data_IF_144892842908
#
_entry.id   IF_144892842908
#
_cell.length_a   1.000
_cell.length_b   1.000
_cell.length_c   1.000
_cell.angle_alpha   90.00
_cell.angle_beta   90.00
_cell.angle_gamma   90.00
#
_symmetry.space_group_name_H-M   'P 1'
#
loop_
_entity.id
_entity.type
_entity.pdbx_description
1 polymer ?
#
# COMPACT_ATOMS: atom_id res chain seq x y z
N UNK A 1 -6.89 -27.71 3.76
CA UNK A 1 -7.22 -28.25 3.98
C UNK A 1 -9.08 -27.51 4.37
N UNK A 2 -10.03 -28.17 3.95
CA UNK A 2 -11.51 -27.99 4.13
C UNK A 2 -11.76 -27.76 5.60
N UNK A 3 -12.00 -26.51 5.88
CA UNK A 3 -12.83 -26.04 7.23
C UNK A 3 -13.84 -26.66 7.36
N UNK A 4 -14.15 -27.45 8.35
CA UNK A 4 -15.67 -27.99 8.53
C UNK A 4 -15.83 -27.15 10.03
N UNK A 5 -16.72 -26.34 10.04
CA UNK A 5 -17.32 -25.80 11.45
C UNK A 5 -18.27 -26.63 11.56
N UNK A 6 -18.46 -27.83 12.85
CA UNK A 6 -19.44 -28.38 13.17
C UNK A 6 -20.42 -27.68 14.41
N UNK A 7 -21.46 -27.40 14.35
CA UNK A 7 -22.47 -26.58 15.05
C UNK A 7 -23.50 -27.82 15.92
N UNK A 8 -23.00 -27.78 17.29
CA UNK A 8 -24.09 -28.92 18.31
C UNK A 8 -25.42 -28.62 18.56
N UNK A 9 -26.03 -27.53 17.50
CA UNK A 9 -27.43 -27.85 17.25
C UNK A 9 -27.89 -27.76 16.20
N UNK A 10 -29.50 -26.94 15.87
CA UNK A 10 -30.48 -27.04 14.97
C UNK A 10 -29.00 -25.37 14.23
N UNK A 11 -28.89 -25.37 13.27
CA UNK A 11 -27.70 -24.20 12.51
C UNK A 11 -28.76 -23.45 12.34
N UNK A 12 -28.33 -22.36 12.26
CA UNK A 12 -28.99 -20.51 12.35
C UNK A 12 -29.31 -20.62 11.16
N UNK A 13 -29.91 -20.24 10.67
CA UNK A 13 -30.17 -19.35 8.80
C UNK A 13 -28.80 -19.22 8.95
N UNK A 14 -27.78 -18.28 8.68
CA UNK A 14 -26.73 -17.43 8.46
C UNK A 14 -25.74 -17.71 9.61
N UNK A 15 -25.25 -18.86 9.77
CA UNK A 15 -23.66 -18.51 10.96
C UNK A 15 -23.05 -17.98 10.48
N UNK A 16 -22.68 -17.06 11.89
CA UNK A 16 -21.12 -16.50 11.26
C UNK A 16 -20.08 -16.54 11.92
N UNK A 17 -18.67 -17.02 11.32
CA UNK A 17 -17.52 -16.94 12.12
C UNK A 17 -16.51 -16.22 11.79
N UNK A 18 -15.74 -16.25 13.04
CA UNK A 18 -14.14 -15.61 12.32
C UNK A 18 -13.50 -16.98 12.05
N UNK A 19 -12.69 -16.97 10.98
CA UNK A 19 -11.85 -17.90 10.58
C UNK A 19 -10.27 -17.13 10.44
N UNK A 20 -9.72 -18.26 11.62
CA UNK A 20 -8.41 -17.90 10.88
C UNK A 20 -7.52 -18.84 9.40
N UNK A 21 -6.83 -17.33 8.58
CA UNK A 21 -7.06 -17.30 7.62
C UNK A 21 -5.47 -18.94 7.01
N UNK A 22 -5.34 -18.62 6.11
CA UNK A 22 -4.26 -19.70 5.37
C UNK A 22 -2.96 -19.99 6.37
N UNK A 23 -3.00 -21.17 6.74
CA UNK A 23 -1.69 -21.47 7.57
C UNK A 23 -0.75 -22.65 6.73
N UNK A 24 0.18 -22.17 5.81
CA UNK A 24 0.92 -23.62 5.32
C UNK A 24 1.72 -24.40 6.54
N UNK A 25 1.88 -25.59 6.45
CA UNK A 25 2.65 -26.13 7.56
C UNK A 25 2.17 -25.68 8.95
N UNK A 26 1.13 -25.29 9.15
CA UNK A 26 0.48 -24.98 10.66
C UNK A 26 0.93 -23.57 11.31
N UNK A 27 1.63 -22.32 10.30
CA UNK A 27 2.03 -21.12 10.68
C UNK A 27 0.81 -20.79 10.12
N UNK A 28 0.46 -19.61 10.24
CA UNK A 28 -0.88 -18.62 9.84
C UNK A 28 0.08 -17.43 9.30
N UNK A 29 0.12 -17.70 7.91
CA UNK A 29 0.99 -16.26 7.45
C UNK A 29 -0.44 -15.30 7.64
N UNK A 30 0.20 -14.04 7.89
CA UNK A 30 -0.53 -12.47 8.25
C UNK A 30 0.06 -11.14 7.94
N UNK A 31 0.99 -11.14 7.21
CA UNK A 31 1.71 -10.34 7.04
C UNK A 31 1.16 -10.25 5.45
N UNK A 32 1.66 -9.26 5.10
CA UNK A 32 1.37 -8.59 3.32
C UNK A 32 1.97 -9.27 2.89
N UNK A 33 3.34 -9.20 2.84
CA UNK A 33 4.79 -9.91 1.77
C UNK A 33 4.69 -11.04 1.81
N UNK A 34 4.87 -11.84 3.45
CA UNK A 34 4.51 -13.43 3.63
C UNK A 34 3.32 -13.79 2.42
N UNK A 35 2.50 -13.19 2.99
CA UNK A 35 0.88 -13.48 2.13
C UNK A 35 1.17 -13.44 0.57
N UNK A 36 1.92 -12.52 -0.30
CA UNK A 36 1.76 -12.00 -1.74
C UNK A 36 2.92 -13.08 -2.13
N UNK A 37 4.15 -13.31 -1.25
CA UNK A 37 4.91 -14.28 -1.79
C UNK A 37 4.07 -15.71 -1.80
N UNK A 38 3.55 -16.17 -0.57
CA UNK A 38 3.09 -17.68 -0.61
C UNK A 38 1.62 -17.66 -2.11
N UNK A 39 1.09 -16.86 -2.25
CA UNK A 39 0.51 -16.35 -3.58
C UNK A 39 1.53 -16.83 -4.26
N UNK A 40 2.48 -15.57 -5.02
CA UNK A 40 3.01 -15.98 -6.10
C UNK A 40 3.83 -17.81 -6.12
N UNK A 41 4.32 -18.03 -4.81
CA UNK A 41 4.87 -19.76 -5.51
C UNK A 41 3.83 -20.81 -5.36
N UNK A 42 3.05 -20.69 -4.96
CA UNK A 42 1.86 -22.06 -4.44
C UNK A 42 0.88 -21.51 -5.20
N UNK A 43 -0.01 -20.42 -5.87
CA UNK A 43 -1.02 -20.45 -5.92
C UNK A 43 -0.30 -20.05 -8.17
N UNK A 44 0.18 -19.07 -7.84
CA UNK A 44 0.69 -18.63 -9.29
C UNK A 44 2.14 -19.59 -9.80
N UNK A 45 2.71 -20.33 -8.96
CA UNK A 45 3.71 -21.27 -9.25
C UNK A 45 4.95 -20.16 -10.39
N UNK A 46 5.12 -19.30 -9.63
CA UNK A 46 6.26 -17.90 -10.22
C UNK A 46 7.16 -18.60 -9.79
N UNK A 47 8.55 -19.04 -10.26
CA UNK A 47 9.56 -19.56 -9.84
C UNK A 47 10.59 -18.46 -8.79
N UNK A 48 11.13 -18.98 -7.90
CA UNK A 48 11.31 -17.77 -6.84
C UNK A 48 12.81 -16.82 -7.59
N UNK A 49 13.21 -17.38 -8.38
CA UNK A 49 14.17 -16.05 -8.88
C UNK A 49 13.69 -15.31 -9.85
N UNK A 50 12.23 -15.65 -10.30
CA UNK A 50 11.58 -14.02 -10.81
C UNK A 50 10.79 -13.31 -9.71
N UNK A 51 10.78 -13.67 -8.38
CA UNK A 51 10.50 -12.96 -7.13
C UNK A 51 11.70 -12.36 -6.28
N UNK A 52 11.50 -11.18 -6.20
CA UNK A 52 12.44 -10.36 -5.14
C UNK A 52 12.18 -10.75 -3.72
N UNK A 53 12.38 -11.51 -3.03
CA UNK A 53 12.60 -12.55 -2.25
C UNK A 53 12.40 -11.38 -0.83
N UNK A 54 13.29 -10.78 -1.41
CA UNK A 54 14.08 -9.72 0.14
C UNK A 54 13.33 -8.49 0.06
N UNK A 55 12.71 -8.47 -1.38
CA UNK A 55 11.86 -6.59 -0.52
C UNK A 55 10.52 -7.13 -0.76
N UNK A 56 9.95 -8.72 -0.18
CA UNK A 56 8.78 -9.02 0.40
C UNK A 56 8.85 -8.98 1.65
N UNK A 57 10.27 -9.70 1.93
CA UNK A 57 10.46 -10.05 3.11
C UNK A 57 10.35 -8.31 4.17
N UNK A 58 11.82 -7.50 3.30
CA UNK A 58 11.04 -5.99 3.32
C UNK A 58 9.92 -5.05 3.91
N UNK A 59 8.97 -5.55 2.77
CA UNK A 59 7.14 -5.05 2.90
C UNK A 59 6.77 -5.85 4.15
N UNK A 60 7.04 -6.86 5.16
CA UNK A 60 6.96 -7.22 6.03
C UNK A 60 7.67 -6.86 7.25
N UNK A 61 8.32 -6.72 6.95
CA UNK A 61 9.17 -5.67 7.95
C UNK A 61 8.89 -4.39 8.39
N UNK A 62 8.36 -3.65 7.27
CA UNK A 62 7.99 -2.03 6.82
C UNK A 62 6.65 -1.97 7.73
N UNK A 63 5.28 -3.18 7.49
CA UNK A 63 4.17 -3.39 7.84
C UNK A 63 3.92 -4.57 8.10
N UNK A 64 4.54 -4.68 9.88
CA UNK A 64 3.99 -5.72 10.42
C UNK A 64 2.53 -6.47 10.77
N UNK A 65 1.43 -5.50 10.75
CA UNK A 65 0.39 -5.82 11.64
C UNK A 65 -0.27 -6.63 10.60
N UNK A 66 -1.13 -7.50 10.91
CA UNK A 66 -1.78 -8.76 10.34
C UNK A 66 -2.76 -8.10 9.78
N UNK A 67 -2.43 -8.89 7.92
CA UNK A 67 -4.10 -8.66 7.14
C UNK A 67 -5.09 -9.70 7.25
N UNK A 68 -6.29 -9.63 6.99
CA UNK A 68 -7.17 -10.46 6.19
C UNK A 68 -7.82 -10.08 5.06
N UNK A 69 -7.69 -11.28 3.93
CA UNK A 69 -8.21 -10.92 2.63
C UNK A 69 -9.37 -12.25 2.71
N UNK A 70 -10.76 -12.13 2.26
CA UNK A 70 -11.44 -13.51 1.94
C UNK A 70 -11.34 -13.24 0.26
N UNK A 71 -10.84 -14.75 -0.07
CA UNK A 71 -11.22 -14.69 -1.39
C UNK A 71 -12.33 -15.92 -1.25
N UNK A 72 -13.77 -15.67 -1.98
CA UNK A 72 -14.77 -16.35 -2.29
C UNK A 72 -14.53 -17.38 -2.92
N UNK A 73 -15.80 -17.94 -3.42
CA UNK A 73 -16.17 -18.80 -4.18
C UNK A 73 -16.12 -18.26 -5.95
N UNK A 74 -16.01 -16.97 -5.97
CA UNK A 74 -15.59 -16.72 -7.27
C UNK A 74 -14.01 -16.50 -7.77
N UNK A 75 -13.69 -17.01 -9.19
CA UNK A 75 -12.30 -17.00 -9.72
C UNK A 75 -11.85 -15.72 -9.28
N UNK A 76 -11.04 -15.58 -8.01
CA UNK A 76 -10.06 -13.75 -8.57
C UNK A 76 -8.66 -14.58 -9.26
N UNK A 77 -8.36 -13.52 -9.73
CA UNK A 77 -6.98 -13.48 -10.68
C UNK A 77 -5.51 -13.20 -9.38
N UNK A 78 -4.66 -13.97 -10.19
CA UNK A 78 -3.42 -14.15 -9.03
C UNK A 78 -3.36 -12.45 -8.88
N UNK A 79 -3.29 -11.55 -10.07
CA UNK A 79 -3.12 -10.11 -9.74
C UNK A 79 -4.23 -9.64 -8.89
N UNK A 80 -5.13 -9.78 -9.07
CA UNK A 80 -6.48 -9.17 -8.30
C UNK A 80 -6.35 -9.16 -7.13
N UNK A 81 -5.33 -10.47 -6.44
CA UNK A 81 -5.48 -10.68 -4.68
C UNK A 81 -4.23 -10.00 -4.62
N UNK A 82 -3.12 -10.26 -5.07
CA UNK A 82 -1.86 -8.96 -4.62
C UNK A 82 -1.91 -7.61 -4.53
N UNK A 83 -3.29 -6.95 -6.10
CA UNK A 83 -3.80 -5.67 -5.69
C UNK A 83 -4.28 -5.38 -4.35
N UNK A 84 -5.24 -6.23 -4.50
CA UNK A 84 -5.98 -6.05 -3.04
C UNK A 84 -5.12 -6.07 -1.65
N UNK A 85 -4.10 -6.74 -1.73
CA UNK A 85 -3.46 -7.07 -0.65
C UNK A 85 -2.71 -5.85 -0.03
N UNK A 86 -1.85 -5.47 -1.64
CA UNK A 86 -0.74 -3.70 -1.76
C UNK A 86 -1.87 -2.81 -1.57
N UNK A 87 -2.84 -2.22 -1.88
CA UNK A 87 -3.75 -1.68 -1.37
C UNK A 87 -4.07 -1.43 -0.26
N UNK A 88 -4.37 -2.84 0.36
CA UNK A 88 -5.12 -2.73 1.74
C UNK A 88 -3.79 -1.86 3.21
N UNK A 89 -2.60 -2.23 2.64
CA UNK A 89 -1.66 -1.40 3.34
C UNK A 89 -1.09 0.14 2.61
N UNK A 90 -1.40 0.52 1.68
CA UNK A 90 -1.02 1.80 0.74
C UNK A 90 0.27 1.42 0.34
N UNK A 91 0.23 0.11 -0.65
CA UNK A 91 1.76 -0.55 -0.88
C UNK A 91 1.61 -0.56 -2.93
N UNK A 92 2.90 -0.38 -3.17
CA UNK A 92 3.03 -0.62 -4.50
C UNK A 92 3.65 -1.62 -5.23
N UNK A 93 3.23 -2.40 -5.81
CA UNK A 93 4.18 -3.70 -6.79
C UNK A 93 4.43 -3.61 -8.10
N UNK A 94 5.49 -4.15 -8.90
CA UNK A 94 5.22 -4.62 -9.76
C UNK A 94 6.79 -5.47 -10.37
N UNK A 95 6.94 -4.95 -11.98
CA UNK A 95 8.03 -6.03 -11.91
C UNK A 95 9.59 -4.56 -12.02
N UNK A 96 10.61 -5.47 -11.41
CA UNK A 96 11.83 -4.44 -11.62
C UNK A 96 12.90 -5.31 -12.77
N UNK A 97 13.83 -4.20 -12.69
CA UNK A 97 14.42 -4.68 -14.43
C UNK A 97 15.21 -5.64 -14.73
N UNK A 98 15.35 -6.40 -13.84
CA UNK A 98 15.55 -8.17 -13.86
C UNK A 98 14.66 -8.90 -13.81
N UNK A 99 13.40 -8.26 -14.13
CA UNK A 99 11.98 -8.76 -14.33
C UNK A 99 11.70 -9.81 -13.16
N UNK A 100 12.03 -8.69 -11.89
CA UNK A 100 11.41 -10.12 -10.77
C UNK A 100 10.08 -8.98 -10.47
N UNK A 101 9.49 -9.94 -9.56
CA UNK A 101 7.97 -9.20 -8.94
C UNK A 101 8.95 -9.15 -7.45
N UNK A 102 8.81 -7.47 -7.69
CA UNK A 102 9.14 -6.89 -6.84
C UNK A 102 7.98 -5.48 -5.82
N UNK A 103 7.67 -5.54 -4.56
CA UNK A 103 6.49 -4.67 -3.64
C UNK A 103 7.52 -3.80 -2.78
N UNK A 104 7.21 -2.28 -2.63
CA UNK A 104 7.37 -1.70 -1.54
C UNK A 104 6.46 -0.86 -0.66
N UNK A 105 6.75 -0.48 -0.04
CA UNK A 105 5.74 0.78 1.16
C UNK A 105 5.89 2.28 0.55
N UNK A 106 5.31 2.91 0.30
CA UNK A 106 5.39 4.54 -0.54
C UNK A 106 5.58 5.34 0.88
N UNK A 107 6.60 6.10 1.41
CA UNK A 107 7.25 6.07 2.47
C UNK A 107 8.17 7.42 2.27
N UNK A 108 8.35 8.65 3.63
CA UNK A 108 8.93 9.78 3.20
C UNK A 108 10.36 9.78 3.05
N UNK A 109 11.24 10.20 1.47
CA UNK A 109 12.27 10.26 1.12
C UNK A 109 13.26 10.00 2.31
N UNK A 110 14.27 9.11 2.17
CA UNK A 110 15.38 8.57 3.49
C UNK A 110 16.08 7.48 3.16
N UNK A 111 16.61 7.35 3.89
CA UNK A 111 17.94 5.88 4.08
C UNK A 111 19.04 6.22 3.19
N UNK A 112 19.24 4.83 2.33
CA UNK A 112 20.69 5.03 1.32
C UNK A 112 20.13 5.93 0.07
N UNK A 113 21.13 6.91 -0.14
CA UNK A 113 20.93 7.92 -1.77
C UNK A 113 22.15 6.75 -2.65
N UNK A 114 20.81 6.26 -3.28
CA UNK A 114 21.14 6.00 -4.87
C UNK A 114 22.23 6.41 -5.73
N UNK A 115 21.67 7.87 -5.70
CA UNK A 115 21.98 8.37 -6.71
C UNK A 115 21.73 10.54 -6.42
N UNK A 116 22.79 11.20 -7.33
CA UNK A 116 22.52 12.24 -6.85
C UNK A 116 22.40 13.31 -8.01
N UNK A 117 21.65 14.01 -8.30
CA UNK A 117 21.38 14.48 -9.61
C UNK A 117 21.81 16.08 -9.10
N UNK A 118 21.85 16.90 -10.46
CA UNK A 118 22.40 17.95 -9.90
C UNK A 118 21.90 18.89 -11.60
N UNK A 119 22.68 20.24 -11.02
CA UNK A 119 21.67 21.12 -13.07
C UNK A 119 22.56 20.74 -13.79
N UNK A 120 23.80 19.57 -14.25
CA UNK A 120 24.45 19.32 -14.83
C UNK A 120 24.02 18.42 -15.50
N UNK A 121 23.16 17.18 -14.76
CA UNK A 121 22.83 16.00 -15.37
C UNK A 121 21.29 15.99 -15.35
N UNK A 122 20.29 17.14 -15.17
CA UNK A 122 19.23 17.44 -15.49
C UNK A 122 18.75 18.27 -16.45
N UNK A 123 18.13 17.54 -17.47
CA UNK A 123 17.74 18.20 -18.79
C UNK A 123 16.31 18.96 -18.86
N UNK A 124 15.51 18.45 -18.29
CA UNK A 124 14.38 18.89 -18.51
C UNK A 124 13.49 18.49 -16.60
N UNK A 125 12.81 19.65 -16.19
CA UNK A 125 12.31 19.35 -14.84
C UNK A 125 11.01 19.92 -15.39
N UNK A 126 10.06 19.54 -14.53
CA UNK A 126 8.35 19.81 -14.34
C UNK A 126 7.95 19.24 -13.18
N UNK A 127 7.35 20.55 -12.68
CA UNK A 127 6.20 19.54 -11.42
C UNK A 127 4.66 19.43 -12.21
N UNK A 128 4.70 17.99 -11.65
CA UNK A 128 3.65 16.98 -12.23
C UNK A 128 2.27 17.30 -11.28
N UNK A 129 0.78 17.09 -11.62
CA UNK A 129 -0.34 17.20 -10.64
C UNK A 129 -0.13 15.95 -10.08
N UNK A 130 0.28 16.04 -8.69
CA UNK A 130 -0.47 14.61 -7.66
C UNK A 130 -1.71 13.92 -8.04
N UNK A 131 -1.53 12.93 -7.29
CA UNK A 131 -3.13 12.22 -6.87
C UNK A 131 -3.98 13.42 -6.33
N UNK A 132 -5.26 13.11 -6.49
CA UNK A 132 -6.43 13.76 -5.76
C UNK A 132 -5.67 13.80 -4.61
N UNK A 133 -5.43 12.73 -3.62
CA UNK A 133 -5.16 12.56 -1.88
C UNK A 133 -3.97 13.51 -1.84
N UNK A 134 -2.99 14.12 -2.87
CA UNK A 134 -2.01 15.15 -2.44
C UNK A 134 -2.36 16.17 -3.19
N UNK A 135 -3.30 16.82 -3.66
CA UNK A 135 -3.57 18.13 -4.59
C UNK A 135 -5.05 18.56 -4.37
N UNK A 136 -5.57 19.08 -3.24
CA UNK A 136 -4.94 19.55 -2.10
C UNK A 136 -4.72 18.48 -1.13
N UNK A 137 -3.33 18.86 -0.04
CA UNK A 137 -3.50 17.39 0.59
C UNK A 137 -4.48 17.15 1.10
N UNK A 138 -4.88 15.93 1.62
CA UNK A 138 -6.17 15.36 2.72
C UNK A 138 -5.80 15.73 3.57
N UNK A 139 -6.77 16.30 4.56
CA UNK A 139 -6.83 17.25 6.07
C UNK A 139 -7.40 16.12 7.14
N UNK A 140 -7.56 14.74 6.41
CA UNK A 140 -7.95 13.47 7.15
C UNK A 140 -8.19 12.40 6.54
N UNK A 141 -7.10 11.47 6.67
CA UNK A 141 -7.31 9.62 6.08
C UNK A 141 -7.89 9.49 6.92
N UNK A 142 -9.41 8.36 6.51
CA UNK A 142 -9.72 7.32 6.98
C UNK A 142 -9.57 6.00 6.42
N UNK A 143 -8.77 5.32 7.12
CA UNK A 143 -8.52 3.78 6.39
C UNK A 143 -9.31 2.89 7.25
N UNK A 144 -10.15 1.77 6.55
CA UNK A 144 -10.75 0.64 6.51
C UNK A 144 -9.93 -0.25 7.48
N UNK A 145 -10.72 -1.14 8.30
CA UNK A 145 -10.07 -2.04 8.84
C UNK A 145 -11.20 -3.05 9.04
N UNK A 146 -10.77 -4.43 9.62
CA UNK A 146 -11.65 -5.26 9.28
C UNK A 146 -13.25 -5.64 8.48
N UNK A 147 -12.69 -5.67 7.04
CA UNK A 147 -13.82 -5.75 6.57
C UNK A 147 -14.44 -6.56 6.61
N UNK A 148 -15.83 -6.57 6.41
CA UNK A 148 -17.30 -7.15 6.48
C UNK A 148 -17.53 -8.29 5.16
N UNK A 149 -17.10 -9.35 4.63
CA UNK A 149 -17.24 -9.78 3.70
C UNK A 149 -18.82 -9.84 3.51
N UNK A 150 -19.48 -10.30 4.77
CA UNK A 150 -21.29 -10.46 4.71
C UNK A 150 -21.64 -9.42 5.75
N UNK A 151 -22.34 -8.39 4.67
CA UNK A 151 -22.96 -7.34 5.58
C UNK A 151 -24.13 -8.29 6.54
N UNK A 152 -25.02 -7.92 7.50
CA UNK A 152 -26.01 -9.05 8.26
C UNK A 152 -26.50 -7.72 8.96
N UNK A 153 -27.75 -7.43 8.59
CA UNK A 153 -28.64 -6.42 9.36
C UNK A 153 -29.73 -7.40 10.65
N UNK A 154 -30.16 -8.52 10.24
CA UNK A 154 -30.74 -9.45 10.94
C UNK A 154 -29.86 -10.59 11.66
N UNK A 155 -29.50 -10.30 12.75
CA UNK A 155 -28.99 -11.62 13.72
C UNK A 155 -29.83 -11.77 14.50
N UNK A 156 -29.54 -13.22 15.32
CA UNK A 156 -30.44 -13.67 15.61
C UNK A 156 -30.72 -12.51 17.35
N UNK A 157 -32.12 -12.97 17.74
CA UNK A 157 -32.71 -12.13 19.16
C UNK A 157 -31.31 -12.03 20.15
N UNK A 158 -30.80 -13.18 20.34
CA UNK A 158 -29.81 -13.15 21.39
C UNK A 158 -28.51 -12.53 20.90
N UNK A 159 -28.40 -11.79 19.38
CA UNK A 159 -27.11 -11.00 19.41
C UNK A 159 -27.22 -9.82 20.05
N UNK A 160 -26.03 -9.49 20.53
CA UNK A 160 -25.77 -7.65 21.36
C UNK A 160 -25.99 -6.91 20.44
N UNK A 161 -26.61 -5.49 21.02
CA UNK A 161 -26.70 -4.42 20.37
C UNK A 161 -25.15 -3.84 19.71
N UNK A 162 -24.32 -4.21 20.44
CA UNK A 162 -22.64 -4.06 20.16
C UNK A 162 -22.24 -5.27 18.35
N UNK A 163 -23.14 -6.32 18.23
CA UNK A 163 -22.51 -7.40 18.08
C UNK A 163 -23.42 -7.27 16.64
N UNK A 164 -24.15 -6.47 16.48
CA UNK A 164 -25.48 -5.98 15.33
C UNK A 164 -24.69 -5.11 14.78
N UNK A 165 -24.38 -3.58 15.57
CA UNK A 165 -23.97 -2.66 14.65
C UNK A 165 -22.49 -2.89 14.25
N UNK A 166 -21.77 -4.04 14.77
CA UNK A 166 -20.71 -4.74 14.21
C UNK A 166 -20.74 -5.10 13.24
N UNK A 167 -21.78 -6.20 12.65
CA UNK A 167 -22.28 -6.87 11.50
C UNK A 167 -22.92 -6.06 10.45
N UNK A 168 -23.37 -5.12 10.56
CA UNK A 168 -24.17 -4.00 9.79
C UNK A 168 -23.06 -3.02 9.15
N UNK A 169 -21.74 -3.15 9.95
CA UNK A 169 -20.81 -1.96 8.95
C UNK A 169 -20.25 -3.32 7.97
N UNK A 170 -20.07 -2.77 6.65
CA UNK A 170 -19.32 -3.06 5.76
C UNK A 170 -17.46 -3.28 5.90
N UNK A 171 -17.90 -1.86 6.78
CA UNK A 171 -15.93 -1.82 7.54
C UNK A 171 -16.06 -0.67 8.55
N UNK A 172 -15.19 -1.00 9.67
CA UNK A 172 -14.95 0.25 10.61
C UNK A 172 -13.92 1.07 9.63
N UNK A 173 -13.79 2.73 10.14
CA UNK A 173 -12.99 3.98 9.88
C UNK A 173 -12.24 3.55 11.28
N UNK A 174 -10.86 3.60 10.90
CA UNK A 174 -9.75 4.45 11.87
C UNK A 174 -9.26 5.76 11.15
N UNK A 175 -9.34 6.89 12.14
CA UNK A 175 -9.07 8.34 11.18
C UNK A 175 -7.80 8.84 12.28
N UNK A 176 -6.91 9.44 11.24
CA UNK A 176 -6.02 10.61 11.55
C UNK A 176 -6.57 11.93 10.83
N UNK A 177 -6.60 12.99 11.52
CA UNK A 177 -6.51 14.39 10.97
C UNK A 177 -5.14 15.58 11.69
N UNK A 178 -5.39 16.02 10.44
CA UNK A 178 -4.43 17.66 10.54
C UNK A 178 -5.60 19.07 10.12
N UNK A 179 -5.24 19.54 11.46
CA UNK A 179 -6.31 21.02 10.77
C UNK A 179 -5.72 21.69 10.44
N UNK A 180 -4.46 22.12 10.73
CA UNK A 180 -3.27 23.12 10.09
C UNK A 180 -3.16 22.78 8.23
N UNK A 181 -3.73 21.74 8.01
CA UNK A 181 -3.78 21.82 6.26
C UNK A 181 -5.32 21.85 6.10
N UNK A 182 -6.19 21.61 6.58
CA UNK A 182 -7.37 22.15 6.27
C UNK A 182 -7.04 23.87 6.29
N UNK A 183 -6.45 24.58 7.67
CA UNK A 183 -6.51 25.78 7.54
C UNK A 183 -5.54 26.72 5.98
N UNK A 184 -4.60 25.82 6.21
CA UNK A 184 -4.01 26.05 4.63
C UNK A 184 -4.36 25.68 3.03
N UNK A 185 -5.42 24.85 3.46
CA UNK A 185 -5.91 24.45 2.02
C UNK A 185 -7.33 24.37 2.15
N UNK A 186 -8.24 25.46 2.13
CA UNK A 186 -9.22 25.57 2.40
C UNK A 186 -10.61 24.24 1.41
N UNK A 187 -9.92 23.71 0.21
CA UNK A 187 -10.41 23.52 -0.44
C UNK A 187 -10.29 21.70 -0.03
N UNK A 188 -9.30 21.25 0.74
CA UNK A 188 -8.72 20.16 1.16
C UNK A 188 -9.91 19.26 1.63
N UNK A 189 -9.92 17.89 1.19
CA UNK A 189 -11.28 16.97 1.42
C UNK A 189 -10.61 15.73 2.64
N UNK A 190 -11.76 14.99 3.28
CA UNK A 190 -11.15 13.73 3.62
C UNK A 190 -10.80 12.78 2.82
N UNK A 191 -9.74 12.09 2.73
CA UNK A 191 -9.65 10.36 2.20
C UNK A 191 -9.87 9.51 2.59
N UNK A 192 -10.80 8.89 1.92
CA UNK A 192 -10.65 7.16 2.49
C UNK A 192 -9.83 6.16 1.82
N UNK A 193 -9.44 4.63 2.95
CA UNK A 193 -8.60 4.49 2.20
C UNK A 193 -9.04 3.12 2.31
N UNK A 194 -8.87 1.72 1.66
CA UNK A 194 -9.62 0.36 1.59
C UNK A 194 -8.26 -0.02 2.16
N UNK A 195 -9.02 -0.52 3.68
CA UNK A 195 -7.75 -1.35 4.78
C UNK A 195 -8.29 -2.50 5.14
N UNK A 196 -7.24 -3.61 5.01
CA UNK A 196 -7.07 -4.82 5.49
C UNK A 196 -6.94 -5.56 6.46
N UNK A 197 -6.79 -4.56 7.66
CA UNK A 197 -6.07 -4.81 9.12
C UNK A 197 -7.31 -5.18 9.46
N UNK A 198 -6.37 -5.86 10.83
CA UNK A 198 -7.09 -6.96 11.25
C UNK A 198 -7.40 -6.02 12.91
N UNK A 199 -6.68 -5.17 13.39
CA UNK A 199 -6.81 -4.56 14.45
C UNK A 199 -6.81 -3.09 14.24
N UNK A 200 -7.76 -2.46 14.98
CA UNK A 200 -8.09 -1.06 14.65
C UNK A 200 -6.51 -0.20 14.79
N UNK A 201 -5.82 -0.09 16.30
CA UNK A 201 -4.65 0.08 16.02
C UNK A 201 -3.99 -0.07 15.27
N UNK A 202 -3.38 -0.80 14.06
CA UNK A 202 -2.91 -0.48 13.07
C UNK A 202 -3.63 0.27 11.93
N UNK A 203 -4.77 0.36 12.20
CA UNK A 203 -5.53 1.00 10.95
C UNK A 203 -4.88 2.72 11.30
N UNK A 204 -5.22 2.93 12.61
CA UNK A 204 -4.65 3.77 13.13
C UNK A 204 -3.50 4.44 12.78
N UNK A 205 -2.48 4.09 13.23
CA UNK A 205 -1.08 3.99 12.52
C UNK A 205 -0.95 3.99 11.47
N UNK A 206 -1.80 3.64 10.42
CA UNK A 206 -1.69 3.54 8.82
C UNK A 206 -2.29 4.93 8.33
N UNK A 207 -3.47 5.21 9.02
CA UNK A 207 -4.24 6.55 8.68
C UNK A 207 -3.11 7.61 9.49
N UNK A 208 -2.47 8.05 10.62
CA UNK A 208 -1.73 8.50 11.17
C UNK A 208 -0.40 8.69 10.13
N UNK A 209 0.46 7.76 9.38
CA UNK A 209 0.80 7.73 8.81
C UNK A 209 0.74 8.12 7.10
N UNK A 210 -0.52 7.87 6.87
CA UNK A 210 -0.46 8.91 5.90
C UNK A 210 -1.10 10.53 5.60
N UNK A 211 -1.59 10.70 6.59
CA UNK A 211 -1.21 12.37 6.87
C UNK A 211 -0.60 12.83 6.75
N UNK A 212 0.57 12.29 7.63
CA UNK A 212 2.55 12.78 7.34
C UNK A 212 2.88 12.88 6.25
N UNK A 213 2.55 11.50 5.69
CA UNK A 213 3.16 11.38 4.07
C UNK A 213 2.74 12.43 3.18
N UNK A 214 1.77 12.49 3.05
CA UNK A 214 1.08 13.50 2.09
C UNK A 214 0.77 14.95 2.30
N UNK A 215 1.02 15.20 4.06
CA UNK A 215 0.88 16.32 4.47
C UNK A 215 1.65 17.82 3.01
N UNK A 216 3.13 17.59 2.93
CA UNK A 216 3.39 18.62 1.96
C UNK A 216 4.65 18.02 0.92
N UNK A 217 3.76 16.95 0.34
CA UNK A 217 4.56 16.08 -0.86
C UNK A 217 4.37 17.08 -2.27
N UNK A 218 4.99 17.02 -3.26
CA UNK A 218 4.95 17.40 -4.19
C UNK A 218 5.51 16.14 -5.55
N UNK A 219 4.64 16.25 -6.91
CA UNK A 219 5.53 15.37 -8.08
C UNK A 219 6.37 16.40 -8.90
N UNK A 220 7.49 15.59 -8.88
CA UNK A 220 8.29 16.36 -10.47
C UNK A 220 8.53 14.86 -11.14
N UNK A 221 8.50 15.56 -12.08
CA UNK A 221 8.77 15.25 -13.45
C UNK A 221 10.55 15.56 -14.21
N UNK A 222 11.45 14.65 -13.77
CA UNK A 222 12.79 14.81 -13.88
C UNK A 222 13.19 14.35 -15.55
N UNK A 223 14.02 14.99 -16.50
CA UNK A 223 14.30 13.86 -17.91
C UNK A 223 16.44 14.76 -17.63
N UNK A 224 16.85 13.32 -17.05
CA UNK A 224 18.03 13.07 -16.40
C UNK A 224 18.81 12.32 -18.01
N UNK A 225 20.19 12.78 -18.01
CA UNK A 225 21.42 11.72 -18.44
C UNK A 225 21.78 11.26 -18.06
N UNK A 226 22.15 9.43 -18.33
CA UNK A 226 22.86 8.45 -18.02
C UNK A 226 22.62 8.45 -16.91
N UNK A 227 21.24 7.37 -16.53
CA UNK A 227 20.70 7.45 -15.34
C UNK A 227 21.89 5.96 -14.94
N UNK A 228 22.15 5.94 -13.59
CA UNK A 228 23.04 4.52 -13.13
C UNK A 228 21.77 3.35 -13.58
N UNK A 229 22.70 2.12 -13.24
CA UNK A 229 21.45 0.78 -13.80
C UNK A 229 21.09 0.39 -12.50
N UNK A 230 21.81 0.92 -11.18
CA UNK A 230 21.33 0.73 -9.89
C UNK A 230 19.81 2.02 -9.52
N UNK A 231 19.14 2.75 -10.08
CA UNK A 231 18.04 3.36 -9.60
C UNK A 231 16.73 2.53 -10.24
N UNK A 232 16.19 2.29 -8.83
CA UNK A 232 14.64 1.77 -9.20
C UNK A 232 13.66 2.26 -8.30
N UNK A 233 12.24 1.50 -8.66
CA UNK A 233 11.54 2.56 -8.20
C UNK A 233 11.43 2.10 -6.78
N UNK A 234 10.89 2.97 -5.64
CA UNK A 234 11.27 2.87 -4.53
C UNK A 234 12.38 3.40 -3.62
N UNK A 235 13.41 3.57 -4.80
CA UNK A 235 15.19 4.19 -4.16
C UNK A 235 14.94 5.66 -3.77
N UNK A 236 15.55 6.14 -2.93
CA UNK A 236 15.97 7.17 -2.50
C UNK A 236 16.73 7.95 -3.67
N UNK A 237 16.56 9.46 -4.31
CA UNK A 237 17.66 9.92 -4.66
C UNK A 237 17.69 11.40 -4.12
N UNK A 238 19.00 11.72 -3.98
CA UNK A 238 19.43 13.37 -3.90
C UNK A 238 19.10 14.07 -5.25
N UNK A 239 18.61 15.14 -5.36
CA UNK A 239 18.05 16.45 -5.72
C UNK A 239 18.87 17.44 -5.52
N UNK A 240 19.70 18.34 -6.47
CA UNK A 240 20.22 19.18 -6.23
C UNK A 240 20.43 20.31 -7.07
N UNK A 241 19.10 21.07 -7.39
CA UNK A 241 18.91 21.85 -8.12
C UNK A 241 18.08 23.70 -7.74
N UNK A 242 18.68 24.71 -7.85
CA UNK A 242 18.02 25.53 -7.87
C UNK A 242 17.03 25.94 -7.68
N UNK A 243 16.08 25.91 -8.92
CA UNK A 243 14.80 26.28 -8.92
C UNK A 243 14.22 25.08 -8.14
N UNK A 244 12.53 26.13 -7.57
CA UNK A 244 11.18 24.72 -7.31
C UNK A 244 11.65 24.79 -5.48
N UNK A 245 12.84 25.49 -5.13
CA UNK A 245 13.55 25.19 -3.87
C UNK A 245 14.07 23.41 -3.35
N UNK A 246 15.00 23.25 -4.32
CA UNK A 246 15.00 21.67 -4.78
C UNK A 246 16.59 21.65 -4.21
N UNK A 247 17.06 22.46 -3.74
CA UNK A 247 18.94 22.42 -3.44
C UNK A 247 18.71 21.63 -2.58
N UNK A 248 19.68 20.36 -2.39
CA UNK A 248 19.98 19.19 -1.61
C UNK A 248 18.47 18.27 -1.08
N UNK A 249 17.38 18.54 -1.98
CA UNK A 249 16.52 17.81 -1.43
C UNK A 249 16.85 15.43 -1.49
N UNK A 250 16.25 15.26 -0.73
CA UNK A 250 15.78 13.85 -0.84
C UNK A 250 14.34 13.40 -1.44
N UNK A 251 14.23 12.32 -2.52
CA UNK A 251 13.16 12.25 -3.13
C UNK A 251 12.97 10.91 -3.04
N UNK A 252 12.25 10.11 -3.34
CA UNK A 252 11.59 9.06 -4.04
C UNK A 252 11.58 8.34 -5.24
N UNK A 253 11.62 7.80 -5.77
CA UNK A 253 11.48 7.57 -7.46
C UNK A 253 9.85 6.44 -7.55
N UNK A 254 9.38 7.35 -7.95
CA UNK A 254 7.90 6.71 -8.65
C UNK A 254 7.83 6.07 -9.72
N UNK A 255 8.36 6.33 -10.70
CA UNK A 255 8.53 5.80 -12.00
C UNK A 255 9.41 6.45 -12.90
N UNK A 256 10.21 5.75 -13.68
CA UNK A 256 11.06 5.47 -14.26
C UNK A 256 10.89 4.63 -15.96
N UNK A 257 11.36 5.75 -16.73
CA UNK A 257 11.71 5.55 -18.09
C UNK A 257 12.66 5.75 -18.51
N UNK A 258 13.13 5.01 -19.36
CA UNK A 258 14.91 5.01 -19.73
C UNK A 258 14.65 4.77 -21.37
N UNK A 259 14.88 5.95 -21.67
CA UNK A 259 15.58 5.87 -23.52
C UNK A 259 16.74 5.73 -23.89
N UNK A 260 16.92 4.45 -23.95
CA UNK A 260 18.59 3.50 -24.40
C UNK A 260 19.26 4.59 -25.80
N UNK A 261 18.36 4.77 -26.66
CA UNK A 261 18.68 5.59 -28.22
C UNK A 261 19.32 7.11 -27.66
N UNK A 262 18.11 7.91 -27.28
CA UNK A 262 18.53 9.30 -26.85
C UNK A 262 19.19 9.40 -25.17
N UNK A 263 19.90 8.55 -24.76
CA UNK A 263 20.79 8.25 -23.46
C UNK A 263 19.99 8.82 -22.25
N UNK A 264 18.58 8.98 -22.72
CA UNK A 264 17.66 10.14 -21.33
C UNK A 264 17.28 9.05 -20.84
N UNK A 265 16.53 9.52 -19.14
CA UNK A 265 15.90 8.53 -18.50
C UNK A 265 15.18 9.74 -17.86
N UNK A 266 13.42 9.61 -18.07
CA UNK A 266 12.36 9.94 -17.60
C UNK A 266 12.10 9.83 -15.90
N UNK A 267 12.24 10.51 -14.85
CA UNK A 267 12.24 10.05 -13.69
C UNK A 267 10.63 11.01 -12.87
N UNK A 268 10.23 10.10 -12.58
CA UNK A 268 8.82 10.41 -11.40
C UNK A 268 9.35 10.72 -10.01
N UNK A 269 9.44 11.94 -9.66
CA UNK A 269 10.14 11.74 -7.90
C UNK A 269 9.34 12.27 -7.12
N UNK A 270 8.94 11.86 -5.79
CA UNK A 270 8.01 12.46 -5.36
C UNK A 270 9.32 13.01 -4.13
N UNK A 271 8.51 14.20 -3.07
CA UNK A 271 9.54 15.02 -2.49
C UNK A 271 8.67 15.49 -1.14
#
# INVERSE_FOLDING_TARGET
ATGIVTIGGAAPAFPTCDVEGYAPGGVLLSRTGDLILSVLESFAQVPNVQIDVAALMALSGAQPAPVGLWIGDRAASVLTVIGALLRGITAWGGFDRLNRFTAGRLAAPGGVIRATFDAASIVGLAQIAGPEVMDPPAWRHEVEWQPSYTVSADLDINATPEQRAFMAQAARLAVAADAAILDKHLTSRPWRTPGLFAAQADAQDEAARLVALYRNRRLFRFQVFNIAPEIDIGQTVRVDYPRFNLSNRLATVLGLAVDTEARLAELDLFL
#
